data_IF_041026478659
#
_entry.id   IF_041026478659
#
_cell.length_a   1.000
_cell.length_b   1.000
_cell.length_c   1.000
_cell.angle_alpha   90.00
_cell.angle_beta   90.00
_cell.angle_gamma   90.00
#
_symmetry.space_group_name_H-M   'P 1'
#
loop_
_entity.id
_entity.type
_entity.pdbx_description
1 polymer ?
#
# COMPACT_ATOMS: atom_id res chain seq x y z
N UNK A 1 13.95 -10.89 -5.83
CA UNK A 1 13.01 -11.59 -5.71
C UNK A 1 11.67 -11.41 -5.71
N UNK A 2 11.29 -10.36 -4.48
CA UNK A 2 9.58 -10.13 -4.94
C UNK A 2 9.53 -10.00 -6.21
N UNK A 3 9.73 -8.65 -7.39
CA UNK A 3 9.45 -8.40 -8.47
C UNK A 3 9.13 -9.46 -9.53
N UNK A 4 10.32 -10.38 -9.25
CA UNK A 4 10.28 -11.96 -10.21
C UNK A 4 9.24 -12.58 -9.67
N UNK A 5 8.77 -12.76 -8.54
CA UNK A 5 7.73 -13.87 -7.99
C UNK A 5 6.07 -13.33 -8.51
N UNK A 6 6.10 -11.72 -8.32
CA UNK A 6 4.82 -10.58 -9.00
C UNK A 6 4.91 -10.64 -10.80
N UNK A 7 5.77 -11.19 -11.57
CA UNK A 7 6.04 -11.00 -12.41
C UNK A 7 5.80 -12.72 -13.21
N UNK A 8 5.77 -13.64 -12.57
CA UNK A 8 5.74 -15.14 -12.36
C UNK A 8 4.04 -15.33 -12.33
N UNK A 9 3.24 -14.86 -11.17
CA UNK A 9 2.11 -14.63 -10.90
C UNK A 9 1.22 -13.64 -12.26
N UNK A 10 1.87 -12.45 -12.25
CA UNK A 10 1.13 -11.84 -13.66
C UNK A 10 1.61 -12.83 -14.90
N UNK A 11 2.31 -13.75 -15.33
CA UNK A 11 2.05 -14.23 -16.16
C UNK A 11 1.08 -15.01 -16.44
N UNK A 12 1.09 -16.08 -15.37
CA UNK A 12 0.01 -16.97 -15.08
C UNK A 12 -1.17 -16.63 -14.98
N UNK A 13 -1.86 -15.21 -14.60
CA UNK A 13 -2.72 -14.85 -14.52
C UNK A 13 -3.30 -14.21 -15.73
N UNK A 14 -2.34 -13.97 -16.78
CA UNK A 14 -2.53 -13.85 -18.31
C UNK A 14 -3.02 -15.39 -18.54
N UNK A 15 -3.11 -15.95 -18.54
CA UNK A 15 -3.61 -17.21 -18.97
C UNK A 15 -4.81 -17.71 -18.63
N UNK A 16 -5.18 -17.58 -18.03
CA UNK A 16 -6.53 -17.55 -17.35
C UNK A 16 -7.95 -17.49 -18.12
N UNK A 17 -8.87 -18.08 -18.19
CA UNK A 17 -9.83 -18.15 -19.47
C UNK A 17 -11.01 -16.66 -19.34
N UNK A 18 -10.53 -16.29 -18.14
CA UNK A 18 -10.90 -14.81 -17.78
C UNK A 18 -10.29 -12.96 -18.21
N UNK A 19 -9.01 -13.88 -18.38
CA UNK A 19 -8.02 -12.56 -18.83
C UNK A 19 -8.30 -11.71 -19.39
N UNK A 20 -9.18 -11.56 -20.71
CA UNK A 20 -9.88 -10.60 -21.76
C UNK A 20 -10.57 -9.79 -21.02
N UNK A 21 -11.49 -10.59 -20.37
CA UNK A 21 -12.41 -9.27 -19.74
C UNK A 21 -11.83 -8.20 -18.22
N UNK A 22 -11.24 -9.44 -17.38
CA UNK A 22 -10.43 -8.61 -16.69
C UNK A 22 -9.54 -7.92 -17.05
N UNK A 23 -8.35 -7.97 -17.89
CA UNK A 23 -7.96 -6.90 -18.47
C UNK A 23 -8.13 -5.30 -19.24
N UNK A 24 -9.56 -6.06 -19.54
CA UNK A 24 -10.31 -5.01 -20.55
C UNK A 24 -10.78 -4.36 -19.63
N UNK A 25 -11.86 -4.90 -18.54
CA UNK A 25 -12.33 -4.01 -17.20
C UNK A 25 -10.87 -3.07 -16.68
N UNK A 26 -9.87 -3.74 -15.85
CA UNK A 26 -8.76 -3.09 -15.56
C UNK A 26 -8.03 -1.57 -16.58
N UNK A 27 -8.16 -1.99 -17.41
CA UNK A 27 -7.12 -0.76 -18.42
C UNK A 27 -8.32 0.09 -19.45
N UNK A 28 -9.30 -0.79 -20.07
CA UNK A 28 -10.06 0.34 -20.38
C UNK A 28 -10.80 1.40 -19.92
N UNK A 29 -9.97 2.80 -19.87
CA UNK A 29 -10.81 4.10 -19.03
C UNK A 29 -12.33 4.02 -19.45
N UNK A 30 -12.96 4.42 -18.12
CA UNK A 30 -14.36 4.97 -18.57
C UNK A 30 -14.05 6.69 -18.40
N UNK A 31 -14.13 7.27 -19.29
CA UNK A 31 -13.96 8.86 -18.90
C UNK A 31 -15.65 9.54 -18.01
N UNK A 32 -16.61 8.34 -18.30
CA UNK A 32 -17.74 9.37 -18.35
C UNK A 32 -17.72 8.80 -16.58
N UNK A 33 -17.25 8.15 -15.85
CA UNK A 33 -16.86 8.05 -14.39
C UNK A 33 -15.97 8.98 -13.56
N UNK A 34 -15.55 9.83 -14.26
CA UNK A 34 -14.32 10.56 -13.81
C UNK A 34 -15.02 11.94 -12.85
N UNK A 35 -15.29 11.79 -11.42
CA UNK A 35 -15.87 13.24 -11.17
C UNK A 35 -14.66 13.65 -9.91
N UNK A 36 -15.21 14.70 -9.12
CA UNK A 36 -14.22 15.31 -8.03
C UNK A 36 -13.68 14.21 -7.33
N UNK A 37 -14.78 13.36 -6.72
CA UNK A 37 -14.61 12.20 -5.86
C UNK A 37 -13.02 11.36 -6.07
N UNK A 38 -13.50 10.90 -7.72
CA UNK A 38 -12.20 9.81 -8.28
C UNK A 38 -10.80 10.67 -8.04
N UNK A 39 -10.94 12.04 -8.32
CA UNK A 39 -9.48 12.61 -8.83
C UNK A 39 -9.28 12.91 -7.64
N UNK A 40 -9.59 13.36 -5.91
CA UNK A 40 -9.88 13.08 -4.67
C UNK A 40 -8.64 11.75 -4.05
N UNK A 41 -9.65 10.69 -4.88
CA UNK A 41 -9.13 9.47 -4.54
C UNK A 41 -8.06 9.20 -4.80
N UNK A 42 -7.43 9.31 -6.17
CA UNK A 42 -6.64 8.89 -7.18
C UNK A 42 -5.66 9.72 -6.09
N UNK A 43 -5.73 11.13 -6.09
CA UNK A 43 -4.26 11.95 -5.06
C UNK A 43 -4.15 11.45 -3.88
N UNK A 44 -5.19 11.07 -2.72
CA UNK A 44 -4.81 10.27 -2.07
C UNK A 44 -4.26 9.03 -1.74
N UNK A 45 -4.22 8.08 -2.45
CA UNK A 45 -3.69 6.83 -3.28
C UNK A 45 -2.54 7.43 -3.65
N UNK A 46 -2.28 8.39 -4.34
CA UNK A 46 -0.55 8.64 -4.69
C UNK A 46 0.13 9.27 -3.51
N UNK A 47 -0.39 9.83 -2.87
CA UNK A 47 0.30 10.44 -1.06
C UNK A 47 0.37 9.49 -0.64
N UNK A 48 -0.27 8.32 -0.27
CA UNK A 48 -0.36 7.04 0.91
C UNK A 48 1.34 6.23 -0.14
N UNK A 49 1.13 5.94 -1.41
CA UNK A 49 1.15 5.14 -1.77
C UNK A 49 3.42 5.44 -1.57
N UNK A 50 3.42 7.01 -2.55
CA UNK A 50 5.08 7.58 -2.05
C UNK A 50 4.67 7.86 -1.17
N UNK A 51 3.97 7.91 0.12
CA UNK A 51 4.84 8.07 1.55
C UNK A 51 5.00 9.82 1.75
N UNK A 52 4.56 10.89 0.75
CA UNK A 52 4.76 12.04 0.32
C UNK A 52 4.56 13.16 1.67
N UNK A 53 3.78 12.90 2.55
CA UNK A 53 3.29 13.68 3.19
C UNK A 53 3.63 12.81 4.71
N UNK A 54 4.57 11.71 5.17
CA UNK A 54 5.20 10.81 6.24
C UNK A 54 6.72 11.70 6.60
N UNK A 55 7.17 12.41 5.46
CA UNK A 55 9.05 13.06 5.49
C UNK A 55 9.59 11.51 5.60
N UNK A 56 9.10 10.42 5.04
CA UNK A 56 9.98 9.06 5.02
C UNK A 56 11.38 9.08 4.37
N UNK A 57 10.90 9.84 2.40
CA UNK A 57 11.77 10.10 1.50
C UNK A 57 12.84 11.16 2.28
N UNK A 58 12.07 12.40 3.06
CA UNK A 58 13.61 13.08 3.37
C UNK A 58 14.68 11.93 4.43
N UNK A 59 13.71 11.48 5.12
CA UNK A 59 14.88 10.25 6.12
C UNK A 59 15.48 9.64 4.86
N UNK A 60 15.18 8.73 4.07
CA UNK A 60 15.99 8.01 2.99
C UNK A 60 16.52 8.69 2.24
N UNK A 61 16.27 10.16 1.68
CA UNK A 61 16.77 11.22 1.51
C UNK A 61 18.44 11.24 1.74
N UNK A 62 17.99 11.57 3.47
CA UNK A 62 19.35 11.48 4.11
C UNK A 62 20.68 10.56 4.18
N UNK A 63 20.23 9.41 4.15
CA UNK A 63 20.80 8.07 3.59
C UNK A 63 21.63 8.19 2.04
N UNK A 64 21.20 8.98 1.15
CA UNK A 64 21.65 8.56 -0.38
C UNK A 64 22.94 9.01 -0.28
N UNK A 65 24.25 8.88 -1.13
CA UNK A 65 25.15 10.14 -1.02
C UNK A 65 25.39 11.13 -1.88
N UNK A 66 26.31 11.72 -2.13
CA UNK A 66 26.02 13.00 -3.03
C UNK A 66 26.38 12.80 -4.31
N UNK A 67 26.49 11.64 -4.62
CA UNK A 67 26.81 11.37 -5.96
C UNK A 67 26.07 10.76 -7.02
N UNK A 68 24.43 10.40 -5.77
CA UNK A 68 22.84 10.18 -6.42
C UNK A 68 22.69 11.67 -6.86
N UNK A 69 21.79 11.75 -7.90
CA UNK A 69 20.83 12.28 -7.92
C UNK A 69 19.45 12.50 -7.51
N UNK A 70 18.89 13.21 -6.54
CA UNK A 70 17.64 13.22 -5.80
C UNK A 70 16.64 13.20 -6.37
N UNK A 71 16.63 13.40 -7.94
CA UNK A 71 15.33 13.85 -9.28
C UNK A 71 15.57 12.31 -9.59
N UNK A 72 16.34 11.65 -10.27
CA UNK A 72 16.98 10.10 -10.61
C UNK A 72 16.42 9.48 -9.38
N UNK A 73 16.69 9.65 -8.39
CA UNK A 73 16.24 8.75 -7.40
C UNK A 73 14.43 8.99 -7.45
N UNK A 74 13.94 9.79 -7.51
CA UNK A 74 12.73 10.18 -7.01
C UNK A 74 11.87 9.35 -8.09
N UNK A 75 12.56 9.43 -10.11
CA UNK A 75 11.66 8.85 -10.76
C UNK A 75 12.00 7.58 -10.92
N UNK A 76 12.90 6.96 -10.43
CA UNK A 76 13.30 5.40 -10.03
C UNK A 76 12.26 5.03 -9.01
N UNK A 77 11.88 5.48 -8.28
CA UNK A 77 11.10 5.30 -7.10
C UNK A 77 9.71 5.34 -8.10
N UNK A 78 8.89 6.17 -8.21
CA UNK A 78 7.83 6.61 -8.81
C UNK A 78 7.70 5.11 -10.19
N UNK A 79 8.68 5.31 -10.81
CA UNK A 79 8.78 4.56 -11.86
C UNK A 79 7.84 2.80 -11.18
N UNK A 80 8.78 2.38 -10.65
CA UNK A 80 8.90 1.45 -9.44
C UNK A 80 7.73 0.91 -8.80
N UNK A 81 7.12 1.93 -8.42
CA UNK A 81 5.88 1.78 -7.05
C UNK A 81 4.39 2.09 -8.89
N UNK A 82 4.63 2.62 -9.74
CA UNK A 82 3.43 2.52 -10.25
C UNK A 82 4.10 0.99 -11.42
N UNK A 83 4.80 0.70 -11.63
CA UNK A 83 4.83 -0.50 -12.25
C UNK A 83 4.38 -1.98 -11.16
N UNK A 84 4.92 -1.97 -10.39
CA UNK A 84 4.25 -2.93 -8.84
C UNK A 84 2.81 -2.95 -8.56
N UNK A 85 2.09 -1.62 -8.65
CA UNK A 85 0.56 -1.42 -9.06
C UNK A 85 0.17 -1.71 -10.28
N UNK A 86 0.65 -1.58 -11.32
CA UNK A 86 0.03 -2.24 -12.52
C UNK A 86 -0.03 -3.69 -12.30
N UNK A 87 1.11 -4.03 -12.28
CA UNK A 87 1.21 -5.66 -12.03
C UNK A 87 0.11 -6.34 -11.36
N UNK A 88 0.04 -5.72 -9.98
CA UNK A 88 -0.76 -6.76 -9.06
C UNK A 88 -2.41 -6.40 -9.59
N UNK A 89 -2.58 -5.87 -10.43
CA UNK A 89 -3.86 -5.65 -10.96
C UNK A 89 -3.61 -6.54 -11.95
N UNK A 90 -3.13 -6.55 -12.89
CA UNK A 90 -3.11 -7.90 -14.05
C UNK A 90 -2.65 -8.83 -12.88
N UNK A 91 -2.37 -9.62 -12.17
CA UNK A 91 -2.64 -10.91 -10.92
C UNK A 91 -4.33 -10.97 -10.77
N UNK A 92 -4.49 -9.68 -10.16
CA UNK A 92 -5.99 -10.03 -9.61
C UNK A 92 -7.47 -9.94 -10.43
N UNK A 93 -7.34 -9.08 -11.43
CA UNK A 93 -8.41 -8.54 -12.08
C UNK A 93 -8.60 -10.24 -13.00
N UNK A 94 -7.76 -10.33 -13.85
CA UNK A 94 -8.16 -11.54 -14.65
C UNK A 94 -8.47 -12.90 -13.77
N UNK A 95 -7.90 -12.89 -12.67
CA UNK A 95 -8.31 -13.77 -11.48
C UNK A 95 -9.97 -14.18 -11.36
N UNK A 96 -10.30 -12.52 -10.64
CA UNK A 96 -11.44 -12.19 -10.39
C UNK A 96 -12.70 -12.69 -11.53
N UNK A 97 -12.09 -12.11 -12.72
CA UNK A 97 -13.05 -12.39 -13.88
C UNK A 97 -13.48 -14.23 -14.24
N UNK A 98 -12.09 -14.80 -13.90
CA UNK A 98 -12.17 -16.21 -14.53
C UNK A 98 -12.80 -16.62 -13.61
N UNK A 99 -13.03 -16.95 -12.04
CA UNK A 99 -13.96 -17.49 -11.12
C UNK A 99 -15.28 -16.64 -10.84
N UNK A 100 -15.33 -15.97 -11.89
CA UNK A 100 -16.98 -14.97 -11.36
C UNK A 100 -16.85 -14.37 -10.10
N UNK A 101 -15.77 -14.02 -9.71
CA UNK A 101 -15.96 -13.18 -8.65
C UNK A 101 -15.95 -11.90 -8.38
N UNK A 102 -16.41 -11.00 -7.52
CA UNK A 102 -17.19 -9.50 -7.36
C UNK A 102 -15.71 -9.08 -7.16
N UNK A 103 -15.49 -8.16 -7.28
CA UNK A 103 -13.78 -7.27 -7.76
C UNK A 103 -14.49 -6.40 -6.59
N UNK A 104 -14.16 -6.73 -5.23
CA UNK A 104 -14.11 -5.43 -4.40
C UNK A 104 -13.01 -4.90 -3.94
N UNK A 105 -12.70 -3.87 -2.90
CA UNK A 105 -11.69 -3.20 -2.56
C UNK A 105 -11.23 -3.49 -0.99
N UNK A 106 -10.07 -2.82 -0.76
CA UNK A 106 -9.38 -3.19 0.34
C UNK A 106 -8.99 -4.43 0.59
N UNK A 107 -8.87 -5.04 1.99
CA UNK A 107 -8.65 -6.43 2.95
C UNK A 107 -9.49 -7.37 2.42
N UNK A 108 -10.76 -7.12 2.03
CA UNK A 108 -11.39 -8.23 1.08
C UNK A 108 -10.75 -8.67 -0.07
N UNK A 109 -10.49 -7.83 -0.90
CA UNK A 109 -10.10 -8.63 -1.89
C UNK A 109 -8.80 -9.30 -2.16
N UNK A 110 -8.20 -9.20 -0.96
CA UNK A 110 -6.44 -9.67 -0.61
C UNK A 110 -6.76 -10.64 -0.04
N UNK A 111 -7.48 -11.12 1.20
CA UNK A 111 -7.90 -12.46 1.65
C UNK A 111 -8.93 -12.83 1.67
N UNK A 112 -10.68 -12.43 1.33
CA UNK A 112 -11.75 -13.55 0.94
C UNK A 112 -11.37 -13.37 -0.37
N UNK A 113 -11.71 -12.73 -1.67
CA UNK A 113 -11.50 -13.11 -3.23
C UNK A 113 -10.39 -13.95 -3.09
N UNK A 114 -9.28 -13.52 -2.96
CA UNK A 114 -7.91 -13.85 -4.13
C UNK A 114 -7.55 -15.23 -3.29
N UNK A 115 -8.05 -15.49 -1.95
CA UNK A 115 -8.23 -17.04 -0.99
C UNK A 115 -9.02 -17.92 -2.14
N UNK A 116 -10.47 -17.22 -1.86
CA UNK A 116 -11.48 -18.06 -3.01
C UNK A 116 -11.21 -18.36 -4.49
N UNK A 117 -10.16 -17.40 -5.13
CA UNK A 117 -9.28 -17.61 -6.55
C UNK A 117 -8.69 -18.59 -6.12
N UNK A 118 -7.95 -18.94 -5.21
CA UNK A 118 -6.86 -20.49 -5.03
C UNK A 118 -7.55 -21.08 -4.86
N UNK A 119 -8.41 -21.62 -4.14
CA UNK A 119 -9.21 -22.30 -3.80
C UNK A 119 -10.01 -23.55 -5.15
N UNK A 120 -10.19 -22.55 -6.01
CA UNK A 120 -10.52 -22.82 -6.99
C UNK A 120 -9.49 -23.56 -8.44
N UNK A 121 -8.14 -22.94 -8.42
CA UNK A 121 -7.41 -22.93 -9.28
C UNK A 121 -6.75 -24.32 -8.79
N UNK A 122 -6.44 -25.06 -10.21
CA UNK A 122 -5.62 -26.36 -10.00
C UNK A 122 -4.00 -26.07 -9.72
N UNK A 123 -3.33 -26.12 -8.78
CA UNK A 123 -2.15 -26.24 -7.72
C UNK A 123 -2.20 -24.94 -7.01
N UNK A 124 -3.81 -25.00 -6.43
CA UNK A 124 -4.15 -24.37 -5.44
C UNK A 124 -2.88 -24.00 -4.28
N UNK A 125 -2.03 -24.78 -3.80
CA UNK A 125 -1.34 -25.12 -2.44
C UNK A 125 0.35 -24.55 -2.97
N UNK A 126 0.41 -24.27 -4.22
CA UNK A 126 1.96 -24.13 -5.16
C UNK A 126 1.64 -22.41 -5.08
N UNK A 127 0.41 -21.29 -6.01
CA UNK A 127 0.54 -20.68 -6.31
C UNK A 127 -0.38 -19.71 -5.24
N UNK A 128 -1.16 -20.48 -4.30
CA UNK A 128 -1.93 -19.25 -2.80
C UNK A 128 -0.82 -19.34 -2.13
N UNK A 129 0.13 -20.02 -1.92
CA UNK A 129 1.14 -20.01 -0.80
C UNK A 129 2.81 -18.67 -1.65
N UNK A 130 2.80 -19.25 -3.12
CA UNK A 130 3.48 -18.15 -3.24
C UNK A 130 3.14 -16.47 -2.75
N UNK A 131 1.66 -16.39 -3.32
CA UNK A 131 0.98 -15.46 -3.49
C UNK A 131 1.22 -14.42 -1.70
N UNK A 132 0.55 -15.53 -0.89
CA UNK A 132 0.93 -14.86 0.53
C UNK A 132 1.97 -14.50 1.08
N UNK A 133 2.85 -15.36 0.62
CA UNK A 133 4.58 -15.35 1.11
C UNK A 133 4.89 -14.32 0.20
N UNK A 134 4.48 -13.88 -0.83
CA UNK A 134 4.75 -12.45 -1.57
C UNK A 134 4.37 -11.07 -0.54
N UNK A 135 2.65 -11.86 -0.19
CA UNK A 135 2.34 -10.44 0.63
C UNK A 135 2.64 -10.30 2.36
N UNK A 136 3.32 -11.11 2.61
CA UNK A 136 3.85 -11.04 3.96
C UNK A 136 5.47 -10.50 3.50
N UNK A 137 6.66 -10.74 2.90
CA UNK A 137 7.63 -10.02 2.51
C UNK A 137 7.05 -8.69 2.12
N UNK A 138 6.22 -8.44 1.71
CA UNK A 138 5.79 -7.26 0.98
C UNK A 138 5.51 -6.09 2.11
N UNK A 139 4.68 -6.66 2.92
CA UNK A 139 4.21 -5.78 4.30
C UNK A 139 5.02 -5.87 5.20
N UNK A 140 5.99 -6.82 5.56
CA UNK A 140 7.29 -6.67 6.38
C UNK A 140 8.29 -5.61 5.80
N UNK A 141 8.40 -5.46 4.70
CA UNK A 141 9.24 -4.09 3.73
C UNK A 141 9.03 -2.79 4.24
N UNK A 142 7.50 -2.81 4.12
CA UNK A 142 6.51 -1.92 4.48
C UNK A 142 6.76 -1.43 5.84
N UNK A 143 6.33 -1.97 6.43
CA UNK A 143 6.07 -1.93 8.20
C UNK A 143 8.02 -1.44 8.35
N UNK A 144 8.98 -2.23 8.25
CA UNK A 144 10.49 -1.55 8.89
C UNK A 144 10.77 -0.05 7.93
N UNK A 145 10.04 -0.08 6.41
CA UNK A 145 10.69 1.22 6.46
C UNK A 145 9.91 2.22 7.15
N UNK A 146 8.09 2.34 7.55
CA UNK A 146 8.14 2.80 8.00
C UNK A 146 8.14 3.04 10.14
N UNK A 147 8.56 1.74 10.28
CA UNK A 147 9.59 2.17 11.65
C UNK A 147 10.77 3.04 12.09
N UNK A 148 11.69 2.16 11.08
CA UNK A 148 12.80 2.91 10.59
C UNK A 148 12.43 4.62 10.35
N UNK A 149 11.46 5.38 9.91
CA UNK A 149 11.35 6.84 9.91
C UNK A 149 10.61 7.32 11.15
N UNK A 150 9.81 6.64 11.58
CA UNK A 150 9.15 6.81 13.11
C UNK A 150 10.50 7.21 14.04
N UNK A 151 11.50 5.76 14.17
CA UNK A 151 12.56 5.61 15.28
C UNK A 151 13.90 6.88 15.14
N UNK A 152 13.96 7.18 13.84
CA UNK A 152 14.98 8.26 13.12
C UNK A 152 14.61 9.48 13.84
N UNK A 153 12.92 9.90 13.54
CA UNK A 153 11.86 10.91 14.16
C UNK A 153 12.34 11.09 15.65
N UNK A 154 11.99 10.10 16.82
CA UNK A 154 11.96 10.14 17.79
C UNK A 154 13.57 10.03 18.42
N UNK A 155 14.75 9.40 17.74
CA UNK A 155 15.68 9.77 17.93
C UNK A 155 16.57 11.06 18.14
N UNK A 156 16.10 11.80 16.81
CA UNK A 156 15.98 13.33 16.98
C UNK A 156 16.26 14.19 17.76
N UNK A 157 14.51 13.86 18.29
CA UNK A 157 14.14 14.49 19.15
C UNK A 157 14.10 14.39 20.33
N UNK A 158 14.38 13.35 20.61
CA UNK A 158 14.40 13.01 22.10
C UNK A 158 15.93 12.47 22.65
N UNK A 159 16.78 12.37 21.72
CA UNK A 159 18.20 11.84 22.10
C UNK A 159 18.47 9.98 22.78
N UNK A 160 17.28 9.18 22.29
CA UNK A 160 17.27 7.82 22.56
C UNK A 160 17.82 7.02 21.85
N UNK A 161 18.16 6.21 22.93
CA UNK A 161 19.17 5.10 22.02
C UNK A 161 18.41 3.92 21.11
N UNK A 162 18.90 3.15 19.92
CA UNK A 162 18.16 2.92 19.06
C UNK A 162 17.13 1.68 19.79
N UNK A 163 18.12 0.88 20.59
CA UNK A 163 17.18 0.14 21.36
C UNK A 163 15.86 0.07 21.85
N UNK A 164 15.72 1.42 22.79
CA UNK A 164 14.83 1.61 23.57
C UNK A 164 13.96 2.39 22.60
N UNK A 165 14.11 3.41 21.48
CA UNK A 165 13.38 3.84 20.57
C UNK A 165 12.26 2.49 20.13
N UNK A 166 13.23 1.74 19.42
CA UNK A 166 12.49 0.62 18.80
C UNK A 166 11.49 -0.42 19.56
N UNK A 167 12.02 -0.46 20.69
CA UNK A 167 11.23 -1.59 21.72
C UNK A 167 9.96 -0.57 21.70
N UNK A 168 9.98 0.58 22.11
CA UNK A 168 8.78 1.54 22.10
C UNK A 168 7.67 1.62 20.91
N UNK A 169 8.44 2.04 19.84
CA UNK A 169 7.90 2.30 18.76
C UNK A 169 6.95 0.78 17.89
N UNK A 170 7.80 -0.11 18.54
CA UNK A 170 7.23 -1.72 18.67
C UNK A 170 6.35 -1.92 19.12
N UNK A 171 5.90 -1.80 20.56
CA UNK A 171 4.97 -1.95 21.25
C UNK A 171 3.75 -0.96 20.87
N UNK A 172 4.01 0.20 20.77
CA UNK A 172 3.26 0.87 19.66
C UNK A 172 2.15 0.67 18.47
N UNK A 173 3.04 0.37 17.96
CA UNK A 173 2.36 0.02 16.47
C UNK A 173 1.85 -1.40 17.06
N UNK A 174 2.63 -2.35 17.62
CA UNK A 174 1.68 -3.57 17.75
C UNK A 174 -0.10 -3.30 18.50
N UNK A 175 0.25 -2.75 19.46
CA UNK A 175 -1.25 -2.09 19.97
C UNK A 175 -2.08 -1.55 18.99
N UNK A 176 -1.29 -0.39 18.16
CA UNK A 176 -2.61 -0.34 17.65
C UNK A 176 -2.85 -1.25 16.01
N UNK A 177 -2.16 -1.89 15.41
CA UNK A 177 -2.75 -3.00 15.05
C UNK A 177 -3.28 -3.99 15.44
N UNK A 178 -3.30 -4.06 16.34
CA UNK A 178 -4.25 -5.35 17.52
C UNK A 178 -5.58 -4.56 17.65
N UNK A 179 -5.89 -3.22 17.43
CA UNK A 179 -7.22 -2.47 17.43
C UNK A 179 -7.89 -2.74 15.92
N UNK A 180 -6.60 -2.68 15.02
CA UNK A 180 -7.60 -2.66 13.58
C UNK A 180 -7.72 -4.25 13.44
N UNK A 181 -6.58 -4.91 13.77
CA UNK A 181 -7.16 -6.66 13.49
C UNK A 181 -7.88 -7.14 13.93
N UNK A 182 -8.71 -7.16 15.64
CA UNK A 182 -9.91 -7.44 16.18
C UNK A 182 -10.77 -6.54 15.77
N UNK A 183 -10.88 -5.44 15.26
CA UNK A 183 -12.39 -5.04 14.49
C UNK A 183 -12.58 -5.70 13.62
N UNK A 184 -12.05 -6.48 12.70
CA UNK A 184 -13.08 -7.37 11.77
C UNK A 184 -13.64 -8.54 12.47
N UNK A 185 -12.95 -8.79 13.92
CA UNK A 185 -14.12 -10.06 14.52
C UNK A 185 -14.61 -9.46 15.83
N UNK A 186 -14.10 -9.02 16.84
CA UNK A 186 -14.66 -8.73 18.27
C UNK A 186 -14.75 -7.99 18.42
N UNK A 187 -13.86 -6.47 18.07
CA UNK A 187 -14.32 -4.88 18.34
C UNK A 187 -14.76 -4.77 17.59
N UNK A 188 -16.05 -4.72 17.03
CA UNK A 188 -17.28 -3.99 16.00
C UNK A 188 -16.79 -2.74 16.30
N UNK A 189 -16.92 -1.44 15.76
CA UNK A 189 -16.61 -0.27 15.21
C UNK A 189 -17.22 0.24 14.00
N UNK A 190 -17.86 0.58 13.95
CA UNK A 190 -18.84 1.38 12.92
C UNK A 190 -18.32 2.99 12.93
N UNK A 191 -17.63 3.78 12.69
CA UNK A 191 -17.33 4.74 12.86
C UNK A 191 -17.78 5.98 11.98
N UNK A 192 -18.37 5.48 10.69
CA UNK A 192 -19.35 6.23 9.40
C UNK A 192 -20.51 5.74 8.73
N UNK A 193 -20.75 4.49 8.71
CA UNK A 193 -21.51 3.57 8.72
C UNK A 193 -21.45 1.75 8.52
N UNK A 194 -22.32 1.50 8.64
CA UNK A 194 -22.65 0.13 8.59
C UNK A 194 -21.75 -0.62 7.32
N UNK A 195 -20.73 -1.73 8.26
CA UNK A 195 -19.70 -2.54 7.30
C UNK A 195 -18.75 -1.66 7.41
N UNK A 196 -18.36 -0.06 7.79
CA UNK A 196 -16.96 0.40 8.53
C UNK A 196 -16.37 -0.59 9.66
N UNK A 197 -15.18 -0.36 9.26
CA UNK A 197 -14.24 -1.07 10.66
C UNK A 197 -12.97 0.07 11.23
N UNK A 198 -12.27 -0.40 12.64
CA UNK A 198 -11.42 0.23 12.67
C UNK A 198 -10.29 0.60 11.74
N UNK A 199 -10.01 0.29 10.56
CA UNK A 199 -9.29 0.03 9.14
C UNK A 199 -9.65 1.14 8.64
N UNK A 200 -11.05 1.56 7.86
CA UNK A 200 -11.48 2.68 7.83
C UNK A 200 -11.55 4.07 8.54
N UNK A 201 -11.55 4.02 9.58
CA UNK A 201 -11.50 5.17 10.51
C UNK A 201 -9.95 5.46 10.70
N UNK A 202 -9.11 4.73 10.92
CA UNK A 202 -7.22 5.13 10.48
C UNK A 202 -6.94 5.72 8.96
N UNK A 203 -7.41 4.65 8.32
CA UNK A 203 -7.52 5.34 6.53
C UNK A 203 -8.38 6.64 6.39
N UNK A 204 -9.01 7.29 7.22
CA UNK A 204 -9.74 8.07 6.78
C UNK A 204 -8.92 9.84 7.36
N UNK A 205 -8.41 9.32 9.01
CA UNK A 205 -7.55 10.16 9.36
C UNK A 205 -6.30 10.27 8.62
N UNK A 206 -5.52 9.34 8.77
CA UNK A 206 -4.28 9.14 7.98
C UNK A 206 -4.10 9.88 6.51
N UNK A 207 -4.47 8.95 5.70
CA UNK A 207 -4.93 8.63 4.27
C UNK A 207 -5.26 9.91 3.24
N UNK A 208 -6.80 10.07 4.10
CA UNK A 208 -7.45 11.20 3.68
C UNK A 208 -7.24 12.35 3.92
N UNK A 209 -6.91 13.00 5.59
CA UNK A 209 -6.54 14.15 6.03
C UNK A 209 -4.59 14.37 6.08
N UNK A 210 -3.87 13.94 7.11
CA UNK A 210 -2.76 13.67 7.48
C UNK A 210 -2.00 13.83 6.22
N UNK A 211 -1.97 13.18 5.55
CA UNK A 211 -1.12 12.88 4.61
C UNK A 211 -1.07 14.07 3.62
N UNK A 212 -1.74 14.84 2.71
CA UNK A 212 -2.32 15.31 1.53
C UNK A 212 -2.14 16.80 3.23
N UNK A 213 -2.73 16.77 4.02
CA UNK A 213 -1.88 18.62 4.73
C UNK A 213 -0.48 18.47 5.26
N UNK A 214 -0.07 17.35 5.60
CA UNK A 214 1.53 16.93 5.26
C UNK A 214 2.76 16.97 4.52
N UNK A 215 1.77 16.97 3.14
CA UNK A 215 2.78 16.84 1.82
C UNK A 215 2.44 18.88 1.72
N UNK A 216 1.57 19.32 1.96
CA UNK A 216 1.17 20.48 1.96
C UNK A 216 2.22 21.68 2.62
N UNK A 217 2.54 21.24 3.56
CA UNK A 217 2.80 21.67 4.93
C UNK A 217 4.46 21.27 4.32
N UNK A 218 5.04 20.62 4.18
CA UNK A 218 5.96 20.24 3.56
C UNK A 218 6.99 20.77 2.37
N UNK A 219 5.47 20.99 1.25
CA UNK A 219 5.92 22.04 0.21
C UNK A 219 5.85 23.52 0.44
N UNK A 220 5.34 23.67 0.98
CA UNK A 220 5.15 25.20 1.47
C UNK A 220 6.64 25.62 2.43
N UNK A 221 6.94 24.58 3.23
CA UNK A 221 8.18 25.01 4.05
C UNK A 221 9.92 24.75 2.96
N UNK A 222 9.38 23.67 2.38
CA UNK A 222 10.65 23.70 1.04
C UNK A 222 10.11 25.12 0.43
N UNK A 223 9.28 25.40 -0.91
CA UNK A 223 9.23 26.77 -1.42
C UNK A 223 9.66 27.89 -0.50
N UNK A 224 9.17 27.94 0.84
CA UNK A 224 9.93 29.31 1.70
C UNK A 224 11.40 29.18 2.57
N UNK A 225 11.72 28.26 2.65
CA UNK A 225 13.41 28.15 3.51
C UNK A 225 13.90 27.86 2.44
N UNK A 226 13.89 27.56 1.14
CA UNK A 226 14.96 26.81 -0.28
C UNK A 226 14.40 27.17 -1.01
N UNK A 227 13.60 28.11 -1.46
CA UNK A 227 13.18 28.54 -2.82
C UNK A 227 13.86 29.81 -3.09
#
# INVERSE_FOLDING_TARGET
ALLALMIVLAIHSLFLSGSGEGMTFYLKPDFSKINGDVVVGAMNQAFFSLSTGMGGMAIFGSYIGKDHSLMGEAINVISLDTLVALLAGIIIFPACFTYNLEVNSGPNLLFDTMATVFNNMPGVRIWGSLFFLFMVFAAMSTVLGVCENILAMIRDLTGWSRIKGSLICGIVVFVLALTTALGFSVLHFQPFAEGTTWLDFWDFIVSTNVLPLGSLVLALFCCNKFG
#
